data_IF_047353087954
#
_entry.id   IF_047353087954
#
_cell.length_a   1.000
_cell.length_b   1.000
_cell.length_c   1.000
_cell.angle_alpha   90.00
_cell.angle_beta   90.00
_cell.angle_gamma   90.00
#
_symmetry.space_group_name_H-M   'P 1'
#
loop_
_entity.id
_entity.type
_entity.pdbx_description
1 polymer ?
#
# COMPACT_ATOMS: atom_id res chain seq x y z
N UNK A 1 26.51 -0.12 8.84
CA UNK A 1 25.87 -0.49 7.61
C UNK A 1 25.23 -1.86 7.49
N UNK A 2 24.22 -2.36 7.37
CA UNK A 2 23.34 -3.28 7.61
C UNK A 2 23.39 -4.36 6.81
N UNK A 3 22.89 -5.59 6.54
CA UNK A 3 23.42 -6.95 6.03
C UNK A 3 22.00 -7.44 5.62
N UNK A 4 21.53 -8.11 5.06
CA UNK A 4 20.55 -9.18 5.05
C UNK A 4 20.15 -10.32 6.00
N UNK A 5 21.46 -10.76 6.26
CA UNK A 5 21.94 -11.76 6.96
C UNK A 5 21.03 -11.37 8.42
N UNK A 6 21.64 -9.93 8.59
CA UNK A 6 21.43 -9.20 9.97
C UNK A 6 19.67 -9.01 10.10
N UNK A 7 19.24 -8.40 9.16
CA UNK A 7 17.83 -8.39 9.41
C UNK A 7 16.62 -9.39 9.36
N UNK A 8 17.31 -10.55 8.39
CA UNK A 8 16.90 -12.10 8.74
C UNK A 8 16.79 -12.50 9.98
N UNK A 9 18.13 -12.28 10.88
CA UNK A 9 18.22 -12.71 12.76
C UNK A 9 17.68 -11.92 13.66
N UNK A 10 17.09 -10.92 13.13
CA UNK A 10 16.51 -9.65 14.07
C UNK A 10 14.99 -10.00 14.21
N UNK A 11 15.01 -10.36 16.06
CA UNK A 11 13.51 -10.74 16.21
C UNK A 11 12.90 -9.97 16.94
N UNK A 12 11.51 -9.67 17.63
CA UNK A 12 11.13 -8.91 18.43
C UNK A 12 11.26 -8.92 19.71
N UNK A 13 11.44 -7.98 20.10
CA UNK A 13 12.06 -8.02 21.72
C UNK A 13 10.84 -7.66 22.75
N UNK A 14 9.83 -7.32 22.12
CA UNK A 14 8.43 -6.82 22.46
C UNK A 14 8.08 -5.51 22.73
N UNK A 15 9.02 -4.97 22.50
CA UNK A 15 9.40 -3.01 22.59
C UNK A 15 9.60 -3.10 20.96
N UNK A 16 8.90 -1.38 20.23
CA UNK A 16 9.94 -1.38 19.15
C UNK A 16 11.50 -0.50 19.26
N UNK A 17 12.08 -1.07 18.21
CA UNK A 17 13.27 -0.57 17.98
C UNK A 17 14.15 -0.44 17.10
N UNK A 18 15.13 0.73 16.76
CA UNK A 18 15.44 0.87 15.47
C UNK A 18 16.78 0.25 15.61
N UNK A 19 17.19 0.21 14.12
CA UNK A 19 18.51 0.03 13.79
C UNK A 19 19.11 0.53 12.55
N UNK A 20 19.90 1.42 12.88
CA UNK A 20 20.01 2.18 11.72
C UNK A 20 21.23 1.69 10.67
N UNK A 21 21.14 1.94 9.31
CA UNK A 21 21.51 1.70 7.86
C UNK A 21 22.55 2.85 8.26
N UNK A 22 22.26 3.59 6.99
CA UNK A 22 23.00 4.63 5.85
C UNK A 22 22.26 5.49 6.27
N UNK A 23 23.08 7.19 5.54
CA UNK A 23 22.32 8.06 5.11
C UNK A 23 20.86 8.30 5.78
N UNK A 24 20.78 8.42 6.79
CA UNK A 24 19.26 8.28 7.28
C UNK A 24 18.43 7.18 7.04
N UNK A 25 18.90 6.08 6.51
CA UNK A 25 17.94 4.86 6.58
C UNK A 25 18.18 4.31 8.19
N UNK A 26 16.95 3.31 8.01
CA UNK A 26 16.57 2.73 9.55
C UNK A 26 16.02 1.81 9.39
N UNK A 27 16.31 0.38 9.80
CA UNK A 27 14.80 -0.43 9.79
C UNK A 27 14.30 -0.01 11.59
N UNK A 28 13.17 -0.25 10.96
CA UNK A 28 11.90 -0.45 12.41
C UNK A 28 11.59 -1.81 12.91
N UNK A 29 11.86 -2.09 13.85
CA UNK A 29 11.15 -3.35 14.32
C UNK A 29 10.46 -3.24 15.25
N UNK A 30 9.30 -3.87 14.96
CA UNK A 30 8.02 -4.13 15.61
C UNK A 30 8.29 -4.90 16.79
N UNK A 31 6.82 -4.80 17.43
CA UNK A 31 7.26 -6.08 18.81
C UNK A 31 7.06 -7.40 18.29
N UNK A 32 5.84 -7.37 17.78
CA UNK A 32 5.84 -8.66 16.55
C UNK A 32 6.69 -9.19 16.01
N UNK A 33 8.43 -8.47 15.77
CA UNK A 33 9.20 -8.73 14.65
C UNK A 33 8.94 -7.92 12.98
N UNK A 34 7.88 -7.75 12.72
CA UNK A 34 7.62 -7.39 11.55
C UNK A 34 8.91 -5.87 11.46
N UNK A 35 9.34 -6.12 10.32
CA UNK A 35 10.72 -5.12 10.15
C UNK A 35 9.87 -3.91 8.75
N UNK A 36 10.07 -2.51 9.17
CA UNK A 36 10.22 -1.32 8.01
C UNK A 36 11.11 -1.16 7.73
N UNK A 37 11.12 -0.18 6.53
CA UNK A 37 12.50 0.43 5.96
C UNK A 37 11.76 1.61 6.47
N UNK A 38 12.78 2.88 7.01
CA UNK A 38 12.18 4.19 7.51
C UNK A 38 13.38 4.99 6.94
N UNK A 39 13.05 5.98 6.31
CA UNK A 39 14.05 6.66 6.48
C UNK A 39 13.71 8.17 6.27
N UNK A 40 14.75 9.07 7.36
CA UNK A 40 13.97 10.13 8.18
C UNK A 40 14.93 11.37 7.66
N UNK A 41 14.97 12.40 7.41
CA UNK A 41 15.17 13.60 6.40
C UNK A 41 14.68 14.87 6.75
N UNK A 42 15.23 16.02 6.69
CA UNK A 42 15.11 16.86 6.83
C UNK A 42 14.66 17.99 5.77
N UNK A 43 13.55 19.17 5.41
CA UNK A 43 13.12 19.67 4.76
C UNK A 43 12.67 21.26 4.93
N UNK A 44 12.97 21.51 4.26
CA UNK A 44 12.03 23.31 5.07
C UNK A 44 12.37 23.48 6.22
N UNK A 45 13.70 22.97 7.13
CA UNK A 45 13.72 23.20 8.30
C UNK A 45 12.56 22.17 9.33
N UNK A 46 12.04 21.51 8.87
CA UNK A 46 10.94 20.14 9.79
C UNK A 46 11.61 19.16 9.21
N UNK A 47 12.09 18.28 10.35
CA UNK A 47 12.00 16.63 10.22
C UNK A 47 10.94 16.02 9.99
N UNK A 48 11.13 15.27 9.30
CA UNK A 48 10.43 14.14 8.48
C UNK A 48 10.48 12.57 8.27
N UNK A 49 9.70 11.82 8.43
CA UNK A 49 9.78 10.40 8.35
C UNK A 49 9.15 9.64 7.35
N UNK A 50 9.74 8.87 5.99
CA UNK A 50 8.54 8.51 5.17
C UNK A 50 8.76 6.91 5.33
N UNK A 51 7.70 5.95 5.42
CA UNK A 51 8.15 4.36 5.08
C UNK A 51 8.56 4.06 4.02
N UNK A 52 9.08 3.84 3.27
CA UNK A 52 9.80 3.38 2.33
C UNK A 52 8.79 1.59 2.03
N UNK A 53 8.93 1.13 2.25
CA UNK A 53 7.95 -0.38 2.66
C UNK A 53 8.73 -1.40 4.01
N UNK A 54 7.49 -2.31 3.72
CA UNK A 54 8.12 -3.25 4.82
C UNK A 54 9.29 -4.41 4.32
N UNK A 55 10.18 -5.12 5.00
CA UNK A 55 11.42 -5.98 4.88
C UNK A 55 10.76 -7.16 4.86
N UNK A 56 10.93 -8.02 3.91
CA UNK A 56 10.37 -9.68 3.99
C UNK A 56 10.31 -10.38 3.11
N UNK A 57 9.60 -11.47 2.75
CA UNK A 57 9.06 -11.99 1.89
C UNK A 57 7.77 -11.78 1.53
N UNK A 58 7.76 -10.89 0.22
CA UNK A 58 6.84 -10.82 -0.55
C UNK A 58 6.56 -8.86 -0.05
N UNK A 59 7.59 -8.50 0.24
CA UNK A 59 7.84 -6.87 0.78
C UNK A 59 9.13 -6.49 -0.42
N UNK A 60 10.10 -5.95 0.51
CA UNK A 60 11.34 -5.13 -0.31
C UNK A 60 12.53 -5.66 0.28
N UNK A 61 13.64 -6.25 -0.67
CA UNK A 61 14.76 -6.23 -0.11
C UNK A 61 15.41 -5.19 0.77
N UNK A 62 16.60 -5.23 1.26
CA UNK A 62 17.52 -4.13 1.82
C UNK A 62 18.10 -3.77 0.71
N UNK A 63 18.27 -3.90 -1.00
CA UNK A 63 19.01 -3.37 -1.84
C UNK A 63 17.81 -2.67 -2.61
N UNK A 64 16.49 -3.18 -2.82
CA UNK A 64 15.56 -2.35 -2.74
C UNK A 64 15.51 -0.75 -2.37
N UNK A 65 14.97 -0.91 -0.66
CA UNK A 65 15.22 0.00 0.26
C UNK A 65 16.43 1.11 -0.15
N UNK A 66 17.15 0.81 -0.21
CA UNK A 66 18.25 1.46 -0.56
C UNK A 66 18.19 2.44 -2.08
N UNK A 67 17.70 1.67 -3.29
CA UNK A 67 17.52 2.50 -4.36
C UNK A 67 15.78 3.25 -4.12
N UNK A 68 14.81 3.04 -3.27
CA UNK A 68 13.88 3.79 -2.90
C UNK A 68 14.57 5.23 -2.15
N UNK A 69 15.48 4.88 -1.42
CA UNK A 69 16.25 5.73 -0.39
C UNK A 69 17.11 6.64 -1.47
N UNK A 70 17.74 6.38 -2.87
CA UNK A 70 18.31 7.17 -3.50
C UNK A 70 17.23 8.12 -4.02
N UNK A 71 16.26 7.81 -4.42
CA UNK A 71 15.04 8.23 -5.16
C UNK A 71 14.06 9.45 -4.31
N UNK A 72 14.19 8.97 -3.12
CA UNK A 72 13.75 9.85 -1.83
C UNK A 72 14.68 10.91 -1.69
N UNK A 73 15.42 10.95 -1.32
CA UNK A 73 16.96 11.83 -1.52
C UNK A 73 16.90 12.73 -2.56
N UNK A 74 16.38 12.15 -4.23
CA UNK A 74 16.59 12.98 -5.02
C UNK A 74 15.35 14.14 -5.13
N UNK A 75 14.05 13.78 -4.40
CA UNK A 75 13.00 14.64 -4.14
C UNK A 75 12.88 15.52 -3.40
N UNK A 76 13.78 15.01 -2.05
CA UNK A 76 14.23 15.98 -0.77
C UNK A 76 14.91 17.06 -1.20
N UNK A 77 16.16 16.76 -2.47
CA UNK A 77 16.74 18.09 -2.69
C UNK A 77 16.16 18.81 -3.81
N UNK A 78 15.33 18.52 -4.35
CA UNK A 78 14.04 19.21 -4.78
C UNK A 78 12.96 20.21 -4.47
N UNK A 79 13.71 19.53 -2.74
CA UNK A 79 12.68 20.24 -1.63
C UNK A 79 11.35 19.88 -1.77
N UNK A 80 11.40 18.71 -2.67
CA UNK A 80 9.42 18.10 -2.58
C UNK A 80 9.78 16.98 -1.29
N UNK A 81 8.62 17.32 -0.63
CA UNK A 81 8.47 15.71 0.94
C UNK A 81 8.22 14.42 0.31
N UNK A 82 8.87 13.42 0.31
CA UNK A 82 8.18 11.88 -0.20
C UNK A 82 7.03 11.53 0.84
N UNK A 83 7.18 12.23 2.08
CA UNK A 83 6.10 11.73 2.83
C UNK A 83 4.90 12.52 2.51
N UNK A 84 4.56 13.70 2.51
CA UNK A 84 3.23 14.16 1.67
C UNK A 84 3.10 14.09 0.23
N UNK A 85 3.90 14.04 -0.91
CA UNK A 85 3.44 13.07 -1.82
C UNK A 85 2.81 11.51 -1.92
N UNK A 86 3.55 10.61 -0.96
CA UNK A 86 3.02 9.58 -0.38
C UNK A 86 0.98 9.54 0.39
N UNK A 87 0.76 10.61 0.92
CA UNK A 87 -0.08 11.03 1.46
C UNK A 87 -1.07 11.39 0.87
N UNK A 88 -0.50 12.56 -0.31
CA UNK A 88 -1.58 12.97 -1.01
C UNK A 88 -1.90 12.16 -2.37
N UNK A 89 -1.13 11.04 -2.40
CA UNK A 89 -1.49 9.95 -3.51
C UNK A 89 -2.26 9.22 -2.87
N UNK A 90 -2.13 8.57 -1.90
CA UNK A 90 -2.98 8.06 -1.15
C UNK A 90 -4.65 8.34 -0.82
N UNK A 91 -4.64 9.78 -0.65
CA UNK A 91 -5.85 10.85 -0.58
C UNK A 91 -6.42 10.79 -2.15
N UNK A 92 -5.34 10.81 -3.20
CA UNK A 92 -6.15 11.07 -4.21
C UNK A 92 -6.99 9.60 -4.64
N UNK A 93 -6.27 8.73 -4.47
CA UNK A 93 -6.82 7.15 -4.25
C UNK A 93 -8.14 6.99 -3.96
N UNK A 94 -8.14 7.51 -2.26
CA UNK A 94 -9.36 7.02 -2.01
C UNK A 94 -10.79 8.23 -2.34
N UNK A 95 -10.16 9.40 -2.84
CA UNK A 95 -11.13 10.62 -3.32
C UNK A 95 -11.71 9.90 -4.64
N UNK A 96 -11.15 8.76 -5.39
CA UNK A 96 -11.46 8.33 -6.30
C UNK A 96 -12.60 7.55 -5.81
N UNK A 97 -13.96 7.53 -6.56
CA UNK A 97 -15.08 6.53 -6.46
C UNK A 97 -14.96 5.41 -6.79
N UNK A 98 -14.85 4.41 -5.90
CA UNK A 98 -15.13 3.05 -5.80
C UNK A 98 -15.93 2.17 -6.94
N UNK A 99 -15.31 1.25 -7.85
CA UNK A 99 -16.19 1.06 -9.18
C UNK A 99 -17.87 0.55 -8.50
N UNK A 100 -17.84 0.16 -7.49
CA UNK A 100 -19.39 -0.42 -6.81
C UNK A 100 -20.06 0.85 -6.53
N UNK A 101 -19.74 1.96 -6.16
CA UNK A 101 -20.99 3.15 -6.04
C UNK A 101 -21.05 3.87 -7.42
N UNK A 102 -19.95 3.92 -8.69
CA UNK A 102 -20.19 4.23 -9.81
C UNK A 102 -21.46 3.10 -10.11
N UNK A 103 -21.46 2.24 -10.63
CA UNK A 103 -22.01 0.87 -10.51
C UNK A 103 -23.42 0.78 -9.97
N UNK A 104 -23.60 1.15 -9.16
CA UNK A 104 -24.91 1.67 -8.46
C UNK A 104 -25.65 2.84 -9.29
N UNK A 105 -25.02 4.32 -8.86
CA UNK A 105 -25.48 4.92 -9.68
C UNK A 105 -25.47 4.80 -11.46
N UNK A 106 -25.32 3.68 -11.87
CA UNK A 106 -25.35 3.69 -13.48
C UNK A 106 -26.69 2.97 -13.16
N UNK A 107 -26.61 1.76 -12.27
CA UNK A 107 -27.88 1.48 -12.15
C UNK A 107 -29.39 2.03 -12.30
N UNK A 108 -29.31 2.99 -11.54
CA UNK A 108 -30.39 3.88 -11.01
C UNK A 108 -30.78 5.19 -12.01
N UNK A 109 -29.56 5.38 -12.95
CA UNK A 109 -29.77 6.15 -13.63
C UNK A 109 -30.24 5.84 -14.93
N UNK A 110 -29.41 4.61 -15.33
CA UNK A 110 -29.70 4.13 -16.48
C UNK A 110 -31.68 3.31 -16.61
N UNK A 111 -31.99 3.79 -17.76
CA UNK A 111 -33.56 3.74 -18.53
C UNK A 111 -33.17 1.80 -18.58
N UNK A 112 -34.44 1.26 -17.49
CA UNK A 112 -34.41 -0.48 -18.20
C UNK A 112 -35.52 -0.39 -16.80
N UNK A 113 -35.82 -1.55 -17.27
CA UNK A 113 -37.04 -2.26 -16.39
C UNK A 113 -36.45 -2.42 -15.49
N UNK A 114 -37.46 -1.88 -14.32
CA UNK A 114 -37.19 -2.68 -13.05
C UNK A 114 -36.76 -4.17 -12.37
N UNK A 115 -37.33 -5.34 -13.12
CA UNK A 115 -37.13 -6.30 -13.42
C UNK A 115 -35.55 -6.44 -13.98
N UNK A 116 -34.84 -6.19 -14.69
CA UNK A 116 -33.90 -6.05 -15.08
C UNK A 116 -32.91 -5.45 -14.74
N UNK A 117 -33.22 -4.56 -14.07
CA UNK A 117 -32.18 -3.59 -12.95
C UNK A 117 -32.30 -4.52 -11.35
N UNK A 118 -33.38 -4.90 -10.84
CA UNK A 118 -33.43 -6.12 -10.02
C UNK A 118 -31.87 -7.18 -9.96
N UNK A 119 -32.71 -8.10 -11.91
CA UNK A 119 -31.57 -8.97 -11.51
C UNK A 119 -30.07 -8.77 -11.62
N UNK A 120 -29.76 -7.49 -12.59
CA UNK A 120 -28.44 -6.88 -12.81
C UNK A 120 -27.77 -6.64 -11.60
N UNK A 121 -28.52 -5.97 -10.16
CA UNK A 121 -28.11 -5.91 -8.76
C UNK A 121 -27.92 -7.27 -8.33
N UNK A 122 -28.49 -7.81 -7.99
CA UNK A 122 -28.93 -9.45 -7.43
C UNK A 122 -26.87 -10.11 -8.07
N UNK A 123 -26.70 -10.11 -9.41
CA UNK A 123 -26.35 -10.75 -9.73
C UNK A 123 -24.97 -10.04 -9.45
N UNK A 124 -25.08 -8.85 -9.30
CA UNK A 124 -23.46 -7.88 -8.71
C UNK A 124 -23.53 -8.30 -7.68
N UNK A 125 -24.07 -8.32 -6.41
CA UNK A 125 -24.31 -8.95 -5.30
C UNK A 125 -23.88 -10.08 -5.24
N UNK A 126 -24.31 -10.81 -5.74
CA UNK A 126 -23.81 -12.65 -6.03
C UNK A 126 -22.39 -12.84 -6.17
N UNK A 127 -21.76 -11.89 -7.51
CA UNK A 127 -20.58 -11.93 -7.88
C UNK A 127 -19.67 -11.37 -6.70
N UNK A 128 -19.99 -10.43 -5.70
CA UNK A 128 -18.93 -9.88 -4.72
C UNK A 128 -19.04 -10.89 -3.65
N UNK A 129 -20.02 -12.09 -3.24
CA UNK A 129 -20.33 -12.35 -2.08
C UNK A 129 -20.03 -14.19 -1.82
N UNK A 130 -19.69 -14.43 -3.78
CA UNK A 130 -19.03 -15.61 -4.16
C UNK A 130 -17.98 -15.92 -3.43
N UNK A 131 -17.16 -17.44 -2.88
CA UNK A 131 -16.41 -17.53 -2.25
C UNK A 131 -15.02 -17.64 -3.91
N UNK A 132 -14.14 -17.17 -3.60
CA UNK A 132 -13.15 -17.29 -5.20
C UNK A 132 -12.91 -18.27 -5.94
N UNK A 133 -13.75 -19.84 -5.58
CA UNK A 133 -13.88 -20.86 -6.09
C UNK A 133 -14.75 -21.37 -7.15
N UNK A 134 -15.71 -20.33 -6.42
CA UNK A 134 -17.19 -20.22 -7.85
C UNK A 134 -16.95 -19.72 -8.84
N UNK A 135 -16.30 -18.62 -8.64
CA UNK A 135 -15.82 -17.49 -9.92
C UNK A 135 -15.92 -17.58 -11.35
N UNK A 136 -15.24 -18.79 -11.43
CA UNK A 136 -14.54 -19.71 -12.55
C UNK A 136 -15.54 -20.54 -13.03
N UNK A 137 -16.44 -21.17 -12.62
CA UNK A 137 -17.71 -21.92 -12.95
C UNK A 137 -18.56 -21.28 -13.94
N UNK A 138 -19.02 -19.89 -13.91
CA UNK A 138 -19.83 -18.27 -14.55
C UNK A 138 -19.08 -18.86 -16.33
N UNK A 139 -18.06 -19.02 -16.05
CA UNK A 139 -17.23 -18.09 -17.21
C UNK A 139 -17.12 -19.33 -18.69
N UNK A 140 -18.08 -20.27 -18.73
CA UNK A 140 -17.82 -21.34 -19.61
C UNK A 140 -19.10 -21.68 -20.32
N UNK A 141 -20.20 -20.59 -19.84
CA UNK A 141 -21.85 -20.58 -21.14
C UNK A 141 -21.58 -19.23 -21.69
N UNK A 142 -20.98 -19.52 -22.67
CA UNK A 142 -21.26 -18.48 -23.72
C UNK A 142 -20.70 -19.17 -24.95
#
# INVERSE_FOLDING_TARGET
MLTDAKLKNIKGTGQPYKVADRDGLYAMVAASGGISCRYNYRVNGRQETVTLGRYGVGGMSLREAREALAEARKAVAAGVSPARTKEENLRRRKAQEPFSVWAERWLDKYRMAESTRAMRRWTAACSLRAPPALRRAFRRVT
#
